data_IF_234413034017
#
_entry.id   IF_234413034017
#
_cell.length_a   1.000
_cell.length_b   1.000
_cell.length_c   1.000
_cell.angle_alpha   90.00
_cell.angle_beta   90.00
_cell.angle_gamma   90.00
#
_symmetry.space_group_name_H-M   'P 1'
#
loop_
_entity.id
_entity.type
_entity.pdbx_description
1 polymer ?
#
# COMPACT_ATOMS: atom_id res chain seq x y z
N UNK A 1 -20.55 11.56 12.21
CA UNK A 1 -19.56 11.01 11.08
C UNK A 1 -19.53 12.11 9.89
N UNK A 2 -18.37 12.73 10.18
CA UNK A 2 -17.82 13.95 9.23
C UNK A 2 -17.53 13.59 7.58
N UNK A 3 -18.52 13.49 7.05
CA UNK A 3 -18.17 12.64 5.27
C UNK A 3 -17.41 14.12 4.86
N UNK A 4 -17.19 14.88 4.78
CA UNK A 4 -16.54 16.39 3.82
C UNK A 4 -15.26 15.93 4.50
N UNK A 5 -14.88 15.85 5.77
CA UNK A 5 -13.40 15.33 6.02
C UNK A 5 -13.00 13.86 5.76
N UNK A 6 -13.68 13.08 5.85
CA UNK A 6 -13.52 11.28 5.17
C UNK A 6 -13.23 11.25 3.68
N UNK A 7 -14.31 12.02 3.06
CA UNK A 7 -14.01 12.29 1.63
C UNK A 7 -12.45 12.57 1.19
N UNK A 8 -11.87 13.84 1.85
CA UNK A 8 -11.06 15.15 1.41
C UNK A 8 -9.98 13.92 2.22
N UNK A 9 -10.03 13.37 3.18
CA UNK A 9 -8.55 12.33 3.40
C UNK A 9 -8.81 11.31 1.99
N UNK A 10 -10.02 10.52 1.98
CA UNK A 10 -9.76 9.81 0.66
C UNK A 10 -9.07 9.91 -0.37
N UNK A 11 -9.74 11.28 -1.18
CA UNK A 11 -9.14 12.31 -2.21
C UNK A 11 -7.59 12.13 -2.20
N UNK A 12 -6.89 12.61 -0.84
CA UNK A 12 -5.54 12.64 -1.04
C UNK A 12 -4.66 11.13 -0.55
N UNK A 13 -5.64 10.70 -0.70
CA UNK A 13 -5.02 8.53 -0.81
C UNK A 13 -5.02 8.79 -2.08
N UNK A 14 -5.98 8.61 -2.99
CA UNK A 14 -5.81 8.54 -4.39
C UNK A 14 -4.72 9.52 -4.90
N UNK A 15 -4.45 10.36 -4.65
CA UNK A 15 -3.07 11.12 -4.72
C UNK A 15 -2.22 10.19 -4.74
N UNK A 16 -2.20 9.69 -3.59
CA UNK A 16 -0.65 8.92 -3.20
C UNK A 16 -0.56 7.98 -4.23
N UNK A 17 -1.56 7.06 -4.01
CA UNK A 17 -1.64 6.28 -4.96
C UNK A 17 -0.86 6.05 -6.72
N UNK A 18 -1.66 6.98 -7.23
CA UNK A 18 -1.44 7.97 -8.49
C UNK A 18 -0.29 8.39 -8.44
N UNK A 19 0.30 8.97 -7.65
CA UNK A 19 2.00 9.08 -7.28
C UNK A 19 2.45 7.88 -7.42
N UNK A 20 2.12 7.02 -6.55
CA UNK A 20 3.38 5.63 -6.55
C UNK A 20 3.30 4.72 -7.35
N UNK A 21 2.11 4.57 -8.04
CA UNK A 21 2.18 4.04 -9.83
C UNK A 21 2.62 4.49 -11.18
N UNK A 22 3.54 5.15 -10.59
CA UNK A 22 4.59 6.71 -11.70
C UNK A 22 5.63 4.98 -11.43
N UNK A 23 5.97 4.58 -10.35
CA UNK A 23 7.10 3.81 -9.93
C UNK A 23 7.10 2.22 -10.97
N UNK A 24 6.17 1.54 -11.28
CA UNK A 24 5.77 0.93 -11.49
C UNK A 24 5.88 1.30 -13.55
N UNK A 25 5.14 2.13 -14.03
CA UNK A 25 5.47 2.81 -14.93
C UNK A 25 6.87 3.32 -15.63
N UNK A 26 7.75 3.65 -14.87
CA UNK A 26 9.54 3.76 -14.85
C UNK A 26 9.86 2.17 -15.33
N UNK A 27 9.43 1.28 -14.85
CA UNK A 27 9.73 -0.24 -14.99
C UNK A 27 9.30 -0.62 -15.78
N UNK A 28 7.76 -0.20 -16.14
CA UNK A 28 7.42 -0.82 -17.86
C UNK A 28 7.91 0.22 -18.87
N UNK A 29 8.45 1.35 -18.38
CA UNK A 29 8.62 1.76 -19.93
C UNK A 29 10.38 1.80 -20.36
N UNK A 30 11.17 1.23 -19.02
CA UNK A 30 12.48 1.12 -19.23
C UNK A 30 12.58 -0.54 -19.84
N UNK A 31 11.98 -1.34 -19.74
CA UNK A 31 11.76 -3.13 -20.36
C UNK A 31 10.97 -2.89 -21.29
N UNK A 32 10.21 -2.17 -21.37
CA UNK A 32 9.53 -2.68 -22.94
C UNK A 32 8.12 -1.45 -23.25
N UNK A 33 9.18 -0.26 -23.50
CA UNK A 33 8.27 0.94 -24.00
C UNK A 33 6.72 0.94 -24.86
N UNK A 34 7.05 -0.07 -25.77
CA UNK A 34 5.81 -0.27 -26.78
C UNK A 34 4.80 -1.36 -26.05
N UNK A 35 5.04 -1.98 -24.98
CA UNK A 35 4.16 -2.77 -24.76
C UNK A 35 2.75 -2.09 -24.05
N UNK A 36 1.53 -3.00 -24.84
CA UNK A 36 0.56 -2.34 -23.47
C UNK A 36 0.06 -1.78 -22.10
N UNK A 37 1.07 -2.05 -21.45
CA UNK A 37 1.12 -1.97 -20.08
C UNK A 37 1.70 -0.58 -19.75
N UNK A 38 2.57 0.19 -20.40
CA UNK A 38 2.77 1.67 -20.44
C UNK A 38 1.84 2.42 -20.35
N UNK A 39 0.80 1.90 -21.51
CA UNK A 39 -0.52 3.07 -21.54
C UNK A 39 -1.52 2.65 -20.97
N UNK A 40 -1.78 1.43 -20.31
CA UNK A 40 -2.70 1.25 -19.22
C UNK A 40 -2.24 1.77 -17.68
N UNK A 41 -1.20 1.77 -17.36
CA UNK A 41 -0.44 2.68 -15.84
C UNK A 41 -0.43 4.48 -16.25
N UNK A 42 -0.66 4.95 -17.49
CA UNK A 42 -0.37 6.48 -17.76
C UNK A 42 -2.37 6.83 -17.88
N UNK A 43 -3.11 5.76 -18.09
CA UNK A 43 -4.76 5.71 -17.94
C UNK A 43 -5.04 5.43 -16.50
N UNK A 44 -4.68 4.65 -16.00
CA UNK A 44 -4.73 4.48 -14.70
C UNK A 44 -4.26 5.86 -13.46
N UNK A 45 -3.48 6.49 -14.22
CA UNK A 45 -2.87 7.10 -13.33
C UNK A 45 -3.31 8.88 -13.38
N UNK A 46 -3.94 9.08 -15.19
CA UNK A 46 -4.73 10.27 -15.45
C UNK A 46 -6.24 10.00 -15.04
N UNK A 47 -6.63 8.80 -14.74
CA UNK A 47 -8.21 8.65 -13.96
C UNK A 47 -8.11 8.85 -12.88
N UNK A 48 -7.00 8.48 -11.91
CA UNK A 48 -6.86 8.23 -10.56
C UNK A 48 -6.84 10.18 -10.48
N UNK A 49 -6.38 10.74 -10.96
CA UNK A 49 -5.82 12.03 -10.93
C UNK A 49 -7.10 12.87 -10.87
N UNK A 50 -7.65 12.81 -11.95
CA UNK A 50 -9.02 13.78 -12.41
C UNK A 50 -9.70 13.53 -11.30
N UNK A 51 -9.95 12.01 -11.06
CA UNK A 51 -11.41 11.82 -10.28
C UNK A 51 -10.70 12.05 -8.68
N UNK A 52 -9.71 12.34 -8.22
CA UNK A 52 -9.10 12.65 -7.12
C UNK A 52 -8.93 14.25 -6.84
N UNK A 53 -8.60 14.85 -8.56
CA UNK A 53 -8.74 16.41 -8.16
C UNK A 53 -10.08 17.04 -8.26
N UNK A 54 -11.08 16.18 -8.60
CA UNK A 54 -12.73 16.49 -8.76
C UNK A 54 -12.94 16.52 -7.31
N UNK A 55 -12.23 15.44 -6.40
CA UNK A 55 -13.09 14.66 -5.10
C UNK A 55 -12.50 16.02 -4.31
N UNK A 56 -10.81 16.75 -4.27
CA UNK A 56 -10.51 17.71 -3.62
C UNK A 56 -11.33 19.15 -3.63
N UNK A 57 -12.08 19.60 -5.20
CA UNK A 57 -11.69 20.66 -5.57
C UNK A 57 -13.86 20.66 -5.19
N UNK A 58 -14.33 19.46 -5.19
CA UNK A 58 -15.83 19.49 -4.68
C UNK A 58 -15.72 19.53 -3.40
N UNK A 59 -14.75 18.78 -2.30
CA UNK A 59 -14.98 18.39 -0.96
C UNK A 59 -14.33 19.63 -0.12
N UNK A 60 -14.79 20.49 -0.11
CA UNK A 60 -14.20 21.43 0.88
C UNK A 60 -13.87 21.62 2.46
N UNK A 61 -13.05 21.44 2.62
CA UNK A 61 -13.02 20.78 4.54
C UNK A 61 -12.03 21.81 4.93
N UNK A 62 -13.25 22.57 5.84
CA UNK A 62 -12.91 23.87 6.94
C UNK A 62 -11.72 23.32 7.71
N UNK A 63 -11.42 24.73 8.79
CA UNK A 63 -10.59 23.99 9.59
C UNK A 63 -11.26 23.66 10.83
N UNK A 64 -12.48 23.86 10.86
CA UNK A 64 -13.02 23.58 11.93
C UNK A 64 -14.05 22.00 12.15
N UNK A 65 -13.76 21.30 10.85
CA UNK A 65 -13.49 20.35 10.63
C UNK A 65 -12.72 19.29 11.46
N UNK A 66 -11.56 19.56 11.45
CA UNK A 66 -10.53 19.27 11.89
C UNK A 66 -10.74 19.02 14.06
N UNK A 67 -11.24 19.67 14.30
CA UNK A 67 -11.43 19.80 15.99
C UNK A 67 -11.81 18.80 16.34
N UNK A 68 -13.07 18.36 15.41
CA UNK A 68 -14.23 17.22 16.06
C UNK A 68 -14.13 15.55 15.48
N UNK A 69 -12.63 15.38 15.28
CA UNK A 69 -12.43 14.12 14.64
C UNK A 69 -12.83 13.19 15.84
N UNK A 70 -14.17 11.90 15.77
CA UNK A 70 -14.51 11.12 15.98
C UNK A 70 -13.91 9.46 15.81
N UNK A 71 -14.10 8.24 16.49
CA UNK A 71 -13.82 7.52 15.95
C UNK A 71 -14.47 6.82 15.04
N UNK A 72 -15.68 6.90 14.56
CA UNK A 72 -16.18 6.58 13.62
C UNK A 72 -15.87 7.48 12.06
N UNK A 73 -15.27 8.58 12.12
CA UNK A 73 -14.28 9.07 11.14
C UNK A 73 -13.22 8.38 10.82
N UNK A 74 -12.58 7.86 11.72
CA UNK A 74 -11.08 7.12 11.64
C UNK A 74 -11.51 5.34 11.12
N UNK A 75 -12.64 4.89 11.80
CA UNK A 75 -13.25 3.59 11.13
C UNK A 75 -13.66 3.61 9.73
N UNK A 76 -14.26 4.51 9.27
CA UNK A 76 -14.67 5.38 7.80
C UNK A 76 -13.41 5.39 7.09
N UNK A 77 -12.51 6.21 7.33
CA UNK A 77 -11.44 6.71 6.79
C UNK A 77 -10.66 5.43 6.06
N UNK A 78 -10.37 4.53 7.49
CA UNK A 78 -9.44 3.40 7.05
C UNK A 78 -10.11 1.74 5.98
N UNK A 79 -11.75 1.48 6.40
CA UNK A 79 -12.20 0.99 5.30
C UNK A 79 -12.71 1.22 4.07
N UNK A 80 -13.04 2.70 4.09
CA UNK A 80 -12.97 3.22 2.65
C UNK A 80 -11.58 3.28 1.47
N UNK A 81 -10.81 3.36 2.69
CA UNK A 81 -9.24 3.78 1.61
C UNK A 81 -9.39 2.49 1.30
N UNK A 82 -9.02 1.30 1.81
CA UNK A 82 -8.85 -0.18 1.33
C UNK A 82 -9.45 -0.27 0.31
N UNK A 83 -10.55 -0.01 0.13
CA UNK A 83 -12.05 0.03 -1.06
C UNK A 83 -11.11 0.68 -2.39
N UNK A 84 -11.45 2.11 -1.64
CA UNK A 84 -11.14 2.60 -3.03
C UNK A 84 -8.96 2.23 -3.66
N UNK A 85 -7.98 2.25 -2.61
CA UNK A 85 -7.02 1.47 -2.80
C UNK A 85 -6.89 0.72 -3.86
N UNK A 86 -7.81 -0.79 -3.50
CA UNK A 86 -7.58 -1.61 -4.10
C UNK A 86 -8.25 -1.33 -5.72
N UNK A 87 -9.68 -0.46 -5.78
CA UNK A 87 -10.07 -0.72 -6.55
C UNK A 87 -9.66 0.80 -8.03
N UNK A 88 -8.94 1.80 -7.68
CA UNK A 88 -8.00 2.08 -8.16
C UNK A 88 -6.92 1.70 -8.60
N UNK A 89 -6.14 1.05 -7.98
CA UNK A 89 -4.95 -0.19 -7.96
C UNK A 89 -4.94 -1.01 -8.86
N UNK A 90 -6.66 -1.59 -9.00
CA UNK A 90 -7.08 -2.52 -9.86
C UNK A 90 -6.52 -2.16 -11.74
N UNK A 91 -6.50 -0.54 -11.73
CA UNK A 91 -6.79 0.10 -13.31
C UNK A 91 -5.70 -0.78 -14.05
N UNK A 92 -4.21 -0.26 -13.48
CA UNK A 92 -3.14 -0.79 -14.58
C UNK A 92 -3.45 -2.38 -14.86
N UNK A 93 -3.58 -3.53 -14.32
CA UNK A 93 -3.54 -4.72 -14.90
C UNK A 93 -5.09 -5.21 -15.28
N UNK A 94 -6.08 -4.18 -15.44
CA UNK A 94 -7.42 -4.20 -16.10
C UNK A 94 -7.27 -3.38 -17.68
N UNK A 95 -6.17 -2.27 -17.31
CA UNK A 95 -6.26 -1.97 -18.80
C UNK A 95 -5.24 -2.09 -19.91
N UNK A 96 -4.36 -3.05 -19.16
CA UNK A 96 -3.15 -3.43 -20.05
C UNK A 96 -3.46 -5.14 -20.57
N UNK A 97 -4.43 -5.46 -20.08
CA UNK A 97 -5.25 -6.60 -20.76
C UNK A 97 -4.50 -7.95 -19.76
N UNK A 98 -3.85 -8.12 -19.05
CA UNK A 98 -3.43 -9.06 -18.49
C UNK A 98 -4.59 -9.77 -17.99
N UNK A 99 -5.53 -9.20 -17.61
CA UNK A 99 -6.43 -10.17 -17.02
C UNK A 99 -8.35 -9.63 -18.13
N UNK A 100 -9.01 -10.56 -18.35
CA UNK A 100 -10.37 -10.23 -19.00
C UNK A 100 -11.14 -9.53 -18.02
N UNK A 101 -11.35 -9.90 -17.27
CA UNK A 101 -12.64 -9.15 -15.99
C UNK A 101 -11.77 -8.01 -14.73
N UNK A 102 -12.37 -6.84 -14.80
CA UNK A 102 -12.00 -5.67 -13.77
C UNK A 102 -11.98 -6.63 -12.53
N UNK A 103 -12.75 -7.69 -12.27
CA UNK A 103 -13.18 -8.18 -11.07
C UNK A 103 -11.60 -8.99 -10.38
N UNK A 104 -11.32 -9.97 -11.90
CA UNK A 104 -9.81 -10.37 -11.38
C UNK A 104 -8.68 -9.30 -11.26
N UNK A 105 -8.43 -8.32 -11.81
CA UNK A 105 -7.96 -7.32 -11.26
C UNK A 105 -8.22 -6.91 -10.39
N UNK A 106 -9.13 -6.76 -9.40
CA UNK A 106 -9.36 -6.14 -8.04
C UNK A 106 -9.15 -7.04 -7.00
N UNK A 107 -9.79 -8.63 -7.67
CA UNK A 107 -8.81 -9.80 -6.40
C UNK A 107 -7.45 -9.38 -6.32
N UNK A 108 -7.06 -9.50 -7.36
CA UNK A 108 -5.41 -9.91 -7.49
C UNK A 108 -4.82 -8.36 -6.67
N UNK A 109 -5.57 -7.06 -6.70
CA UNK A 109 -4.80 -6.32 -6.13
C UNK A 109 -5.48 -6.21 -4.56
N UNK A 110 -6.47 -6.40 -4.64
CA UNK A 110 -7.26 -6.33 -2.70
C UNK A 110 -6.14 -7.56 -2.38
N UNK A 111 -5.59 -8.57 -3.03
CA UNK A 111 -4.83 -9.26 -2.25
C UNK A 111 -3.20 -8.92 -2.13
N UNK A 112 -3.19 -7.85 -2.85
CA UNK A 112 -1.53 -7.56 -2.59
C UNK A 112 -2.17 -6.52 -1.56
N UNK A 113 -2.92 -5.57 -1.46
CA UNK A 113 -2.91 -4.49 -0.38
C UNK A 113 -2.74 -4.96 0.95
N UNK A 114 -3.55 -6.00 1.03
CA UNK A 114 -4.18 -7.00 2.39
C UNK A 114 -2.99 -7.96 2.83
N UNK A 115 -2.42 -7.69 1.84
CA UNK A 115 -0.78 -8.55 1.82
C UNK A 115 -1.04 -10.34 1.96
N UNK A 116 -2.04 -10.73 1.22
CA UNK A 116 -2.72 -12.17 1.63
C UNK A 116 -1.99 -13.31 0.33
N UNK A 117 -1.79 -12.42 -0.44
CA UNK A 117 -0.40 -13.53 -1.44
C UNK A 117 -1.15 -13.99 -1.92
N UNK A 118 -2.63 -14.45 -2.06
CA UNK A 118 -3.13 -15.56 -3.19
C UNK A 118 -3.55 -14.65 -4.67
N UNK A 119 -3.09 -15.62 -6.02
CA UNK A 119 -2.93 -14.69 -7.05
C UNK A 119 -3.99 -15.73 -8.21
N UNK A 120 -5.03 -15.10 -8.83
CA UNK A 120 -5.82 -15.26 -10.07
C UNK A 120 -4.38 -16.01 -11.33
N UNK A 121 -3.12 -14.98 -11.41
CA UNK A 121 -2.75 -15.91 -12.20
C UNK A 121 -1.89 -17.06 -12.02
N UNK A 122 -1.92 -18.55 -13.60
CA UNK A 122 -0.96 -19.33 -13.36
C UNK A 122 -0.25 -19.55 -13.65
N UNK A 123 0.44 -18.36 -14.92
CA UNK A 123 2.12 -18.28 -15.16
C UNK A 123 2.19 -16.81 -14.90
N UNK A 124 2.88 -16.54 -13.64
CA UNK A 124 3.26 -15.34 -13.34
C UNK A 124 4.39 -14.58 -14.42
N UNK A 125 5.17 -15.52 -14.54
CA UNK A 125 6.30 -15.34 -15.42
C UNK A 125 6.51 -14.59 -16.88
N UNK A 126 4.88 -15.12 -17.32
CA UNK A 126 4.83 -13.94 -18.42
C UNK A 126 3.97 -12.74 -18.26
N UNK A 127 3.91 -12.12 -17.44
CA UNK A 127 3.16 -11.10 -16.71
C UNK A 127 4.72 -10.01 -17.03
N UNK A 128 3.84 -8.61 -17.66
CA UNK A 128 5.12 -7.45 -17.90
C UNK A 128 5.45 -7.25 -16.73
N UNK A 129 6.70 -6.49 -16.56
CA UNK A 129 7.65 -6.00 -15.63
C UNK A 129 6.93 -4.93 -14.59
N UNK A 130 6.49 -3.93 -15.80
CA UNK A 130 5.51 -3.02 -14.77
C UNK A 130 4.40 -3.28 -13.87
N UNK A 131 3.77 -4.44 -14.36
CA UNK A 131 2.75 -5.22 -13.74
C UNK A 131 3.31 -6.28 -12.29
N UNK A 132 4.26 -7.35 -12.41
CA UNK A 132 5.20 -7.92 -11.73
C UNK A 132 5.27 -6.53 -10.55
N UNK A 133 5.96 -5.64 -11.17
CA UNK A 133 6.20 -4.77 -9.96
C UNK A 133 5.13 -3.81 -9.06
N UNK A 134 3.94 -3.90 -9.56
CA UNK A 134 2.91 -3.41 -9.19
C UNK A 134 2.47 -4.09 -8.58
N UNK A 135 2.30 -5.22 -8.63
CA UNK A 135 1.80 -6.63 -7.83
C UNK A 135 2.75 -6.64 -6.34
N UNK A 136 3.75 -7.08 -6.41
CA UNK A 136 4.77 -6.68 -5.49
C UNK A 136 4.73 -5.64 -4.65
N UNK A 137 4.74 -4.35 -5.19
CA UNK A 137 5.00 -3.36 -4.56
C UNK A 137 3.81 -2.80 -3.61
N UNK A 138 2.33 -3.50 -3.74
CA UNK A 138 1.00 -3.20 -3.52
C UNK A 138 1.25 -3.96 -1.76
N UNK A 139 1.84 -4.91 -1.53
CA UNK A 139 2.64 -5.64 -0.83
C UNK A 139 3.12 -5.12 0.40
N UNK A 140 4.48 -4.35 -0.12
CA UNK A 140 5.15 -3.44 0.36
C UNK A 140 4.53 -2.45 1.58
N UNK A 141 3.29 -1.81 0.49
CA UNK A 141 2.83 -0.54 0.73
C UNK A 141 1.60 -0.99 2.00
N UNK A 142 0.91 -2.19 1.31
CA UNK A 142 -0.59 -2.74 2.36
C UNK A 142 0.66 -3.32 3.54
N UNK A 143 1.63 -3.58 4.08
CA UNK A 143 2.66 -4.28 5.14
C UNK A 143 2.84 -3.07 6.10
N UNK A 144 3.32 -1.42 5.80
CA UNK A 144 3.23 -0.70 6.16
C UNK A 144 2.07 0.26 6.42
N UNK A 145 1.05 0.08 5.54
CA UNK A 145 0.00 0.66 5.98
C UNK A 145 -0.98 -0.51 7.09
N UNK A 146 -0.95 -1.73 7.36
CA UNK A 146 -1.30 -2.41 8.63
C UNK A 146 -0.62 -2.07 9.89
N UNK A 147 0.71 -2.09 9.83
CA UNK A 147 1.17 -1.10 10.89
C UNK A 147 1.04 -0.20 11.18
N UNK A 148 0.77 0.86 10.44
CA UNK A 148 0.73 2.76 10.94
C UNK A 148 -1.16 2.39 11.18
N UNK A 149 -1.92 1.58 10.81
CA UNK A 149 -3.46 1.34 10.95
C UNK A 149 -3.43 1.21 12.81
N UNK A 150 -2.57 0.05 12.88
CA UNK A 150 -3.17 -0.91 14.26
C UNK A 150 -2.41 0.02 14.88
N UNK A 151 -1.34 1.14 15.08
CA UNK A 151 -0.83 2.45 15.50
C UNK A 151 -2.01 3.29 15.96
N UNK A 152 -2.78 3.62 14.77
CA UNK A 152 -4.01 4.64 15.04
C UNK A 152 -4.85 4.07 15.67
N UNK A 153 -5.65 2.77 15.86
CA UNK A 153 -6.66 2.37 16.38
C UNK A 153 -5.65 2.01 17.74
N UNK A 154 -4.97 1.51 18.78
CA UNK A 154 -4.31 0.94 19.29
C UNK A 154 -4.85 2.07 20.72
N UNK A 155 -4.71 3.48 20.33
CA UNK A 155 -5.38 4.60 21.50
C UNK A 155 -6.78 4.59 22.04
N UNK A 156 -7.57 4.05 20.56
CA UNK A 156 -8.95 4.24 20.56
C UNK A 156 -9.49 2.67 21.19
N UNK A 157 -8.99 1.77 21.37
CA UNK A 157 -9.50 0.19 22.17
C UNK A 157 -9.47 0.37 23.59
N UNK A 158 -9.47 1.73 24.39
CA UNK A 158 -10.12 2.49 25.67
C UNK A 158 -9.01 1.93 26.98
N UNK A 159 -9.54 2.64 27.76
CA UNK A 159 -8.83 2.94 28.91
C UNK A 159 -8.17 1.86 29.49
N UNK A 160 -8.34 0.60 29.66
CA UNK A 160 -8.40 -0.95 30.54
C UNK A 160 -6.57 -1.44 29.66
N UNK A 161 -6.81 -1.06 28.38
CA UNK A 161 -4.75 -1.41 28.09
C UNK A 161 -4.42 -0.24 28.55
N UNK A 162 -4.95 1.08 28.82
CA UNK A 162 -3.92 2.29 29.49
C UNK A 162 -3.83 2.38 30.81
N UNK A 163 -4.90 1.48 31.71
CA UNK A 163 -4.43 1.03 33.38
C UNK A 163 -3.55 0.41 33.76
N UNK A 164 -3.18 -0.78 32.27
CA UNK A 164 -1.68 -1.73 32.89
C UNK A 164 -0.25 -0.64 32.14
N UNK A 165 -0.27 0.27 31.30
CA UNK A 165 0.71 0.94 31.40
C UNK A 165 0.91 2.29 32.46
N UNK A 166 -0.59 2.57 33.18
CA UNK A 166 -0.48 3.67 33.96
C UNK A 166 0.23 3.01 34.95
N UNK A 167 0.43 1.55 35.20
CA UNK A 167 0.79 1.13 36.67
C UNK A 167 1.99 0.61 36.10
N UNK A 168 2.74 0.59 35.30
CA UNK A 168 4.06 1.10 35.03
C UNK A 168 4.67 2.33 34.54
N UNK A 169 4.30 3.03 33.77
CA UNK A 169 4.47 4.78 34.07
C UNK A 169 3.13 5.49 34.62
N UNK A 170 3.24 6.43 35.51
CA UNK A 170 2.39 7.09 36.21
C UNK A 170 2.77 8.73 35.84
N UNK A 171 1.83 9.20 35.11
CA UNK A 171 2.03 10.86 34.60
C UNK A 171 1.73 10.85 33.15
N UNK A 172 1.30 9.97 32.48
CA UNK A 172 1.05 10.27 31.00
C UNK A 172 -0.55 10.40 30.79
N UNK A 173 -0.65 11.66 29.75
CA UNK A 173 -1.41 12.37 29.70
C UNK A 173 -2.01 12.14 28.07
N UNK A 174 -3.16 11.91 27.16
CA UNK A 174 -3.05 11.32 25.84
C UNK A 174 -2.88 12.53 24.99
N UNK A 175 -2.77 13.79 25.43
CA UNK A 175 -2.23 14.61 24.47
C UNK A 175 -0.50 14.34 24.45
N UNK A 176 -0.12 13.92 25.23
CA UNK A 176 1.43 13.41 25.10
C UNK A 176 1.76 12.29 23.97
N UNK A 177 0.54 11.32 24.14
CA UNK A 177 0.88 10.42 23.44
C UNK A 177 0.31 10.09 21.51
N UNK A 178 -0.44 11.36 21.21
CA UNK A 178 -0.49 11.70 20.20
C UNK A 178 0.93 12.03 19.01
N UNK A 179 1.86 13.17 19.60
CA UNK A 179 3.16 13.10 19.15
C UNK A 179 3.76 11.95 19.22
N UNK A 180 4.08 11.00 20.19
CA UNK A 180 4.46 10.00 20.25
C UNK A 180 4.45 8.83 19.24
N UNK A 181 2.81 8.74 18.80
CA UNK A 181 2.34 7.90 17.60
C UNK A 181 3.33 8.36 16.45
N UNK A 182 3.08 9.12 15.71
CA UNK A 182 3.56 9.99 15.02
C UNK A 182 5.17 9.66 14.85
N UNK A 183 5.90 9.85 16.46
CA UNK A 183 7.10 9.41 16.32
C UNK A 183 7.46 7.71 15.89
N UNK A 184 6.64 7.32 16.69
CA UNK A 184 6.76 6.19 16.80
C UNK A 184 6.25 5.18 14.76
N UNK A 185 5.28 6.28 14.39
CA UNK A 185 5.48 5.54 13.08
C UNK A 185 6.47 5.88 12.22
N UNK A 186 7.24 6.74 12.56
CA UNK A 186 8.24 7.34 11.78
C UNK A 186 9.47 6.61 11.72
N UNK A 187 9.56 6.41 13.38
CA UNK A 187 10.89 5.13 13.59
C UNK A 187 10.22 3.66 12.46
N UNK A 188 9.01 2.65 13.03
CA UNK A 188 8.72 2.17 12.06
C UNK A 188 9.09 2.01 10.96
N UNK A 189 8.35 2.96 10.04
CA UNK A 189 9.24 3.61 8.75
C UNK A 189 10.72 3.53 8.18
N UNK A 190 11.46 3.77 9.12
CA UNK A 190 12.76 3.73 8.92
C UNK A 190 13.15 2.17 9.53
N UNK A 191 12.83 1.59 10.21
CA UNK A 191 13.31 0.05 10.65
C UNK A 191 12.23 -1.11 9.07
N UNK A 192 11.31 -0.66 8.80
CA UNK A 192 11.19 -1.09 7.59
C UNK A 192 11.97 -0.55 6.53
N UNK A 193 12.24 0.50 6.36
CA UNK A 193 13.12 0.37 4.87
C UNK A 193 13.99 0.13 4.94
N UNK A 194 14.84 0.40 6.20
CA UNK A 194 16.29 -0.30 6.63
C UNK A 194 16.35 -1.88 6.17
N UNK A 195 15.50 -2.40 6.71
CA UNK A 195 15.31 -4.07 6.32
C UNK A 195 15.22 -4.69 5.28
N UNK A 196 13.83 -3.94 4.20
CA UNK A 196 13.84 -4.02 2.87
C UNK A 196 15.09 -4.05 2.08
N UNK A 197 16.21 -2.74 2.83
CA UNK A 197 17.33 -2.31 2.14
C UNK A 197 18.82 -3.49 2.12
N UNK A 198 18.30 -3.74 3.34
CA UNK A 198 19.40 -4.96 3.39
C UNK A 198 18.58 -6.18 3.27
N UNK A 199 17.70 -6.87 3.20
CA UNK A 199 17.14 -7.73 2.18
C UNK A 199 17.62 -8.08 1.11
N UNK A 200 17.24 -6.25 -0.15
CA UNK A 200 17.55 -6.46 -1.50
C UNK A 200 18.73 -6.40 -1.63
N UNK A 201 20.13 -6.59 -0.48
CA UNK A 201 21.29 -6.64 -0.72
C UNK A 201 21.80 -8.12 -0.55
N UNK A 202 21.33 -8.60 0.15
CA UNK A 202 21.38 -10.21 0.53
C UNK A 202 20.95 -11.13 -0.71
N UNK A 203 19.66 -10.60 -1.33
CA UNK A 203 18.80 -10.99 -2.14
C UNK A 203 20.01 -11.11 -3.68
N UNK A 204 19.98 -10.43 -3.71
CA UNK A 204 21.42 -10.21 -5.04
C UNK A 204 22.55 -10.50 -4.82
N UNK A 205 23.21 -10.72 -3.54
CA UNK A 205 24.51 -11.73 -3.32
C UNK A 205 24.21 -13.05 -3.52
N UNK A 206 22.93 -13.39 -3.36
CA UNK A 206 22.14 -14.52 -3.48
C UNK A 206 22.32 -14.94 -5.30
N UNK A 207 22.70 -14.05 -5.98
CA UNK A 207 22.22 -14.38 -7.60
C UNK A 207 21.21 -13.65 -7.84
N UNK A 208 20.03 -13.49 -7.27
CA UNK A 208 19.19 -13.24 -7.72
C UNK A 208 19.09 -11.65 -8.51
N UNK A 209 18.37 -11.43 -9.80
CA UNK A 209 18.35 -10.38 -10.50
C UNK A 209 18.14 -9.28 -9.28
N UNK A 210 18.29 -7.87 -9.92
CA UNK A 210 18.10 -6.73 -9.01
C UNK A 210 16.33 -6.46 -8.85
N UNK A 211 15.70 -6.78 -10.00
CA UNK A 211 14.39 -6.92 -10.36
C UNK A 211 13.75 -7.73 -8.75
N UNK A 212 13.75 -8.72 -9.43
CA UNK A 212 13.37 -9.98 -8.66
C UNK A 212 13.73 -9.75 -7.29
N UNK A 213 15.01 -9.30 -7.03
CA UNK A 213 15.17 -9.15 -5.43
C UNK A 213 14.54 -7.70 -4.52
N UNK A 214 13.77 -7.03 -5.87
CA UNK A 214 12.92 -6.10 -5.05
C UNK A 214 12.10 -6.61 -5.02
N UNK A 215 11.21 -7.16 -5.56
CA UNK A 215 10.16 -7.78 -5.57
C UNK A 215 9.93 -8.83 -4.80
N UNK A 216 10.45 -9.47 -4.45
CA UNK A 216 10.90 -10.67 -3.23
C UNK A 216 10.64 -9.83 -2.02
N UNK A 217 11.42 -9.08 -2.03
CA UNK A 217 12.19 -8.30 -0.23
C UNK A 217 9.96 -7.91 -0.13
N UNK A 218 9.72 -6.97 -1.06
CA UNK A 218 8.26 -6.20 -1.04
C UNK A 218 7.55 -7.64 -0.33
N UNK A 219 7.52 -8.53 -0.81
CA UNK A 219 6.30 -9.70 -0.63
C UNK A 219 7.00 -10.37 0.98
N UNK A 220 8.57 -10.55 1.06
CA UNK A 220 8.89 -10.93 2.50
C UNK A 220 8.11 -9.66 3.95
N UNK A 221 8.63 -8.52 3.39
CA UNK A 221 8.43 -7.75 4.35
C UNK A 221 7.31 -7.44 4.65
N UNK A 222 6.39 -7.04 4.19
CA UNK A 222 4.54 -7.21 3.96
C UNK A 222 4.04 -8.82 4.42
N UNK A 223 4.98 -9.70 4.87
CA UNK A 223 4.91 -11.09 5.41
C UNK A 223 3.38 -11.96 4.18
N UNK A 224 3.49 -11.03 2.79
CA UNK A 224 2.18 -11.55 2.03
C UNK A 224 2.91 -12.54 0.66
N UNK A 225 3.75 -12.61 0.68
CA UNK A 225 4.21 -13.75 0.08
C UNK A 225 4.14 -14.19 -1.86
N UNK A 226 3.72 -12.48 -2.13
CA UNK A 226 3.66 -12.46 -3.90
C UNK A 226 5.68 -12.68 -3.85
N UNK A 227 5.74 -12.89 -5.14
CA UNK A 227 6.74 -13.41 -6.11
C UNK A 227 6.58 -13.21 -7.67
N UNK A 228 8.06 -12.92 -8.41
CA UNK A 228 7.98 -12.53 -10.24
C UNK A 228 8.36 -14.45 -10.52
N UNK A 229 8.25 -15.08 -9.43
CA UNK A 229 8.32 -16.49 -10.45
C UNK A 229 7.55 -17.10 -9.64
N UNK A 230 6.82 -18.49 -10.43
CA UNK A 230 5.73 -19.55 -10.83
C UNK A 230 5.79 -20.00 -9.22
N UNK A 231 6.97 -20.58 -9.02
CA UNK A 231 7.95 -21.58 -7.65
C UNK A 231 7.98 -20.43 -6.91
N UNK A 232 7.49 -19.46 -6.55
CA UNK A 232 8.24 -18.44 -5.48
C UNK A 232 9.74 -18.96 -5.26
N UNK A 233 10.23 -18.50 -3.89
CA UNK A 233 11.70 -18.61 -3.20
C UNK A 233 12.10 -19.88 -4.47
N UNK A 234 11.30 -21.00 -4.38
CA UNK A 234 11.92 -22.43 -4.50
C UNK A 234 12.82 -22.58 -5.73
N UNK A 235 12.49 -20.92 -6.69
CA UNK A 235 13.17 -21.54 -8.35
C UNK A 235 14.60 -20.68 -7.53
N UNK A 236 14.81 -20.50 -6.84
CA UNK A 236 16.34 -19.49 -6.21
C UNK A 236 17.01 -20.45 -5.55
N UNK A 237 18.37 -20.77 -5.83
CA UNK A 237 19.33 -21.37 -5.26
C UNK A 237 19.20 -21.50 -4.14
N UNK A 238 19.65 -21.98 -2.81
CA UNK A 238 20.30 -21.47 -1.76
C UNK A 238 21.38 -20.42 -1.49
N UNK A 239 22.00 -20.76 -2.36
CA UNK A 239 23.22 -20.55 -2.43
C UNK A 239 23.46 -19.73 -4.09
#
# INVERSE_FOLDING_TARGET
>A
MHKRFVFHIIARILLIVCGLMFIPLVWAFFYNPQHPEVLAFIQAILLSLICSTILLLTVHCQKDDQEKLNAKDGLAIVGLSWIVLSAFGALPLFFSGVVPHYTDAFFEIVSGFTTTGSTIFVDIESLPKGILFWRSLTHWLGGMGIIVFCLAILPSLGPNAFQLYRAEAPGLTVERIAPRIKETAKRLWLVYFCLSALEVIFLVIGKMSFFDALCHTFGTMATGGFSTKNASIATYSPY
#
